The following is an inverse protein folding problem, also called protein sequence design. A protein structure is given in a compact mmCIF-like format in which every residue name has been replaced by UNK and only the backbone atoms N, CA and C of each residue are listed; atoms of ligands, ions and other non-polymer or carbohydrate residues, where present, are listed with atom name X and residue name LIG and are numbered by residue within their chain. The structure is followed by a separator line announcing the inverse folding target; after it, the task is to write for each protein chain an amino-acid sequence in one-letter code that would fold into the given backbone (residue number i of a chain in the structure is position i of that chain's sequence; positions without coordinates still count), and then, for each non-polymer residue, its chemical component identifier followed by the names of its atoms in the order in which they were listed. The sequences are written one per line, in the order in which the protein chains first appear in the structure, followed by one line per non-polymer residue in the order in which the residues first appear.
data_IF_410357655705
#
_entry.id   IF_410357655705
#
_cell.length_a   1.000
_cell.length_b   1.000
_cell.length_c   1.000
_cell.angle_alpha   90.00
_cell.angle_beta   90.00
_cell.angle_gamma   90.00
#
_symmetry.space_group_name_H-M   'P 1'
#
loop_
_entity.id
_entity.type
_entity.pdbx_description
1 polymer ?
#
# COMPACT_ATOMS: atom_id res chain seq x y z
N UNK A 1 41.02 -36.68 37.18
CA UNK A 1 40.94 -36.15 35.59
C UNK A 1 39.87 -34.97 35.13
N UNK A 2 40.16 -34.58 33.77
CA UNK A 2 39.21 -33.76 33.41
C UNK A 2 38.70 -34.46 32.02
N UNK A 3 37.51 -34.77 31.77
CA UNK A 3 36.92 -35.81 30.49
C UNK A 3 37.04 -34.76 29.62
N UNK A 4 38.18 -35.31 28.61
CA UNK A 4 38.41 -34.65 27.01
C UNK A 4 37.18 -34.89 26.29
N UNK A 5 36.93 -36.09 26.50
CA UNK A 5 35.96 -37.00 25.34
C UNK A 5 34.35 -35.81 25.70
N UNK A 6 34.07 -34.86 26.38
CA UNK A 6 33.15 -34.02 27.22
C UNK A 6 33.70 -32.84 26.64
N UNK A 7 34.50 -32.35 27.08
CA UNK A 7 35.37 -31.12 26.47
C UNK A 7 35.64 -30.93 25.16
N UNK A 8 36.20 -31.70 24.33
CA UNK A 8 36.17 -31.30 22.82
C UNK A 8 34.81 -31.32 21.68
N UNK A 9 33.24 -31.66 22.12
CA UNK A 9 32.39 -31.55 21.73
C UNK A 9 31.87 -30.62 21.47
N UNK A 10 32.06 -30.12 23.31
CA UNK A 10 31.30 -28.72 23.35
C UNK A 10 32.06 -27.42 22.95
N UNK A 11 33.42 -27.25 22.79
CA UNK A 11 34.09 -26.89 22.29
C UNK A 11 33.94 -26.80 20.77
N UNK A 12 34.04 -27.51 19.44
CA UNK A 12 33.58 -28.03 18.51
C UNK A 12 32.27 -27.47 18.18
N UNK A 13 31.33 -27.27 18.83
CA UNK A 13 30.21 -26.97 19.13
C UNK A 13 29.88 -25.37 19.24
N UNK A 14 30.85 -24.76 20.04
CA UNK A 14 30.83 -23.73 20.54
C UNK A 14 31.34 -22.96 18.81
N UNK A 15 32.25 -23.14 18.55
CA UNK A 15 33.06 -22.26 18.03
C UNK A 15 32.09 -22.74 16.59
N UNK A 16 31.37 -23.34 16.08
CA UNK A 16 30.80 -23.74 15.08
C UNK A 16 29.53 -22.97 15.74
N UNK A 17 29.01 -22.78 16.63
CA UNK A 17 27.77 -21.30 17.22
C UNK A 17 27.86 -19.97 17.02
N UNK A 18 29.24 -20.06 17.69
CA UNK A 18 29.51 -18.38 18.01
C UNK A 18 29.64 -17.52 16.50
N UNK A 19 30.22 -17.67 15.31
CA UNK A 19 30.00 -17.04 13.72
C UNK A 19 28.56 -17.25 13.34
N UNK A 20 27.68 -17.95 13.92
CA UNK A 20 26.14 -18.01 13.77
C UNK A 20 25.64 -17.10 14.59
N UNK A 21 25.70 -16.93 15.81
CA UNK A 21 25.31 -16.06 16.81
C UNK A 21 25.55 -14.57 16.52
N UNK A 22 27.08 -14.24 16.16
CA UNK A 22 27.62 -13.32 15.48
C UNK A 22 27.02 -12.35 14.45
N UNK A 23 26.83 -13.27 13.38
CA UNK A 23 26.16 -12.62 12.19
C UNK A 23 24.21 -12.37 12.73
N UNK A 24 23.93 -13.36 13.83
CA UNK A 24 22.45 -12.50 14.20
C UNK A 24 22.70 -11.53 14.72
N UNK A 25 23.70 -11.28 15.54
CA UNK A 25 23.78 -10.29 16.23
C UNK A 25 24.11 -8.72 15.57
N UNK A 26 25.27 -8.61 14.80
CA UNK A 26 25.52 -8.14 13.66
C UNK A 26 24.02 -7.39 12.36
N UNK A 27 23.11 -8.92 12.36
CA UNK A 27 22.02 -8.55 11.32
C UNK A 27 21.05 -7.96 11.98
N UNK A 28 20.72 -8.42 13.60
CA UNK A 28 19.77 -7.35 14.03
C UNK A 28 20.29 -5.80 14.68
N UNK A 29 21.31 -5.48 14.63
CA UNK A 29 22.04 -4.37 15.05
C UNK A 29 21.96 -3.71 13.66
N UNK A 30 22.27 -4.43 12.50
CA UNK A 30 22.10 -3.50 11.33
C UNK A 30 20.76 -3.04 11.22
N UNK A 31 19.60 -3.89 11.09
CA UNK A 31 17.78 -3.69 10.93
C UNK A 31 17.61 -2.02 12.15
N UNK A 32 18.57 -2.29 13.67
CA UNK A 32 18.53 -1.09 14.61
C UNK A 32 18.86 0.04 14.13
N UNK A 33 20.11 0.24 13.53
CA UNK A 33 20.89 1.38 12.70
C UNK A 33 19.72 1.18 11.20
N UNK A 34 19.51 0.73 10.90
CA UNK A 34 18.55 0.90 9.65
C UNK A 34 17.15 1.43 10.59
N UNK A 35 16.90 1.45 11.29
CA UNK A 35 15.46 1.88 11.79
C UNK A 35 16.17 3.24 12.40
N UNK A 36 17.08 3.29 13.39
CA UNK A 36 17.02 4.51 13.76
C UNK A 36 17.52 5.80 12.77
N UNK A 37 18.41 5.45 11.46
CA UNK A 37 18.49 6.28 10.30
C UNK A 37 17.41 6.90 9.19
N UNK A 38 16.33 5.93 9.12
CA UNK A 38 15.31 6.37 8.95
C UNK A 38 14.25 7.63 9.52
N UNK A 39 14.34 6.91 10.43
CA UNK A 39 13.38 7.78 11.83
C UNK A 39 14.10 9.13 11.56
N UNK A 40 15.22 9.85 11.80
CA UNK A 40 16.45 10.60 11.29
C UNK A 40 16.06 11.58 10.07
N UNK A 41 16.45 10.48 8.86
CA UNK A 41 15.97 11.40 8.04
C UNK A 41 14.69 11.58 7.10
N UNK A 42 13.82 11.42 7.74
CA UNK A 42 11.97 11.48 7.47
C UNK A 42 11.90 13.14 7.66
N UNK A 43 12.64 13.56 8.77
CA UNK A 43 12.09 14.33 9.58
C UNK A 43 12.33 15.95 8.77
N UNK A 44 13.62 16.25 8.24
CA UNK A 44 13.71 17.01 7.93
C UNK A 44 12.77 17.21 6.22
N UNK A 45 12.88 16.15 5.57
CA UNK A 45 11.80 16.02 4.26
C UNK A 45 10.71 16.23 4.44
N UNK A 46 9.80 16.45 5.38
CA UNK A 46 8.45 16.21 6.06
C UNK A 46 8.32 17.81 5.51
N UNK A 47 9.48 18.50 6.38
CA UNK A 47 9.43 20.19 6.36
C UNK A 47 9.59 21.17 5.65
N UNK A 48 9.78 20.02 4.20
CA UNK A 48 10.77 20.45 3.07
C UNK A 48 10.05 20.23 2.32
N UNK A 49 8.48 20.16 1.95
CA UNK A 49 7.21 19.38 1.38
C UNK A 49 6.77 21.50 0.57
N UNK A 50 6.12 21.91 0.18
CA UNK A 50 5.08 23.19 -0.25
C UNK A 50 4.08 22.31 -0.32
N UNK A 51 3.09 23.00 0.37
CA UNK A 51 1.34 23.16 0.20
C UNK A 51 0.75 23.60 -1.03
N UNK A 52 0.18 22.76 -1.83
CA UNK A 52 -1.16 23.48 -2.46
C UNK A 52 -2.20 23.61 -2.67
N UNK A 53 -2.48 24.25 -2.52
CA UNK A 53 -4.56 24.48 -2.72
C UNK A 53 -4.85 24.46 -4.49
N UNK A 54 -5.54 23.48 -4.60
CA UNK A 54 -6.36 23.02 -5.67
C UNK A 54 -7.45 23.35 -5.42
N UNK A 55 -7.96 24.52 -6.43
CA UNK A 55 -9.63 24.78 -6.48
C UNK A 55 -9.86 25.22 -7.80
N UNK A 56 -11.27 25.02 -8.09
CA UNK A 56 -12.02 25.53 -9.12
C UNK A 56 -11.84 27.12 -9.93
N UNK A 57 -11.97 27.17 -11.26
CA UNK A 57 -11.53 28.47 -11.40
C UNK A 57 -11.84 29.72 -10.90
N UNK A 58 -11.35 30.69 -10.90
CA UNK A 58 -11.88 32.00 -10.76
C UNK A 58 -13.54 32.55 -11.44
N UNK A 59 -13.43 32.32 -13.08
CA UNK A 59 -14.37 32.42 -13.45
C UNK A 59 -15.63 31.29 -13.75
N UNK A 60 -15.91 30.76 -13.06
CA UNK A 60 -17.17 29.60 -13.32
C UNK A 60 -18.84 30.75 -13.02
N UNK A 61 -19.18 30.83 -14.08
CA UNK A 61 -20.37 30.64 -14.67
C UNK A 61 -21.43 30.66 -13.05
N UNK A 62 -22.11 31.10 -12.34
CA UNK A 62 -22.79 30.38 -11.40
C UNK A 62 -23.73 29.62 -11.67
N UNK A 63 -24.51 30.28 -13.37
CA UNK A 63 -25.64 29.10 -13.92
C UNK A 63 -24.57 27.99 -14.26
N UNK A 64 -23.39 27.69 -14.58
CA UNK A 64 -22.65 25.97 -15.09
C UNK A 64 -22.64 25.79 -13.94
N UNK A 65 -21.88 26.60 -12.43
CA UNK A 65 -22.21 25.61 -11.11
C UNK A 65 -22.98 25.23 -11.14
N UNK A 66 -24.47 25.61 -11.30
CA UNK A 66 -25.65 24.64 -11.68
C UNK A 66 -26.20 24.13 -11.94
N UNK A 67 -25.71 23.76 -12.82
CA UNK A 67 -26.03 22.71 -14.00
C UNK A 67 -25.87 20.97 -13.66
N UNK A 68 -27.10 20.16 -12.99
CA UNK A 68 -26.27 18.81 -12.63
C UNK A 68 -25.64 18.06 -13.78
N UNK A 69 -24.02 17.91 -13.57
CA UNK A 69 -23.19 17.32 -14.59
C UNK A 69 -23.92 15.74 -14.49
N UNK A 70 -23.78 15.44 -16.15
CA UNK A 70 -24.32 14.44 -16.11
C UNK A 70 -23.64 12.82 -15.82
N UNK A 71 -24.17 11.71 -15.33
CA UNK A 71 -23.16 10.16 -14.79
C UNK A 71 -22.06 10.67 -16.07
N UNK A 72 -21.79 10.61 -17.10
CA UNK A 72 -21.07 10.55 -18.37
C UNK A 72 -20.08 11.65 -18.68
N UNK A 73 -20.66 12.77 -18.10
CA UNK A 73 -19.69 14.17 -17.69
C UNK A 73 -18.63 14.04 -16.69
N UNK A 74 -19.08 13.04 -15.65
CA UNK A 74 -18.75 12.58 -14.30
C UNK A 74 -17.45 11.91 -14.55
N UNK A 75 -17.86 11.21 -15.30
CA UNK A 75 -17.05 10.17 -15.41
C UNK A 75 -16.11 9.91 -16.36
N UNK A 76 -16.13 11.19 -17.39
CA UNK A 76 -15.28 11.42 -18.18
C UNK A 76 -14.28 12.50 -17.20
N UNK A 77 -14.43 13.70 -16.60
CA UNK A 77 -13.75 14.02 -15.54
C UNK A 77 -12.96 13.21 -14.72
N UNK A 78 -13.47 11.85 -14.00
CA UNK A 78 -13.01 11.58 -13.63
C UNK A 78 -11.83 10.85 -14.18
N UNK A 79 -12.01 10.25 -15.47
CA UNK A 79 -11.10 9.75 -16.47
C UNK A 79 -9.67 10.57 -16.94
N UNK A 80 -9.69 11.84 -16.91
CA UNK A 80 -9.02 12.55 -17.06
C UNK A 80 -7.96 12.84 -15.91
N UNK A 81 -8.19 12.49 -14.51
CA UNK A 81 -7.71 12.43 -13.45
C UNK A 81 -6.59 10.74 -13.30
N UNK A 82 -7.72 10.03 -14.31
CA UNK A 82 -6.76 8.63 -13.93
C UNK A 82 -5.16 9.13 -14.34
N UNK A 83 -5.72 9.63 -15.77
CA UNK A 83 -4.17 10.29 -16.49
C UNK A 83 -3.09 10.67 -15.85
N UNK A 84 -3.97 11.74 -14.99
CA UNK A 84 -2.92 12.51 -13.66
C UNK A 84 -1.94 11.47 -12.85
N UNK A 85 -2.69 10.56 -12.20
CA UNK A 85 -2.36 9.92 -11.50
C UNK A 85 -1.45 8.83 -12.17
N UNK A 86 -1.77 8.32 -13.16
CA UNK A 86 -0.97 7.46 -14.41
C UNK A 86 0.78 8.19 -14.64
N UNK A 87 0.64 9.50 -14.90
CA UNK A 87 2.20 9.99 -14.91
C UNK A 87 2.68 9.43 -14.03
N UNK A 88 2.16 9.97 -12.57
CA UNK A 88 3.06 10.19 -11.20
C UNK A 88 3.39 8.60 -11.01
N UNK A 89 2.39 7.22 -11.38
CA UNK A 89 2.99 5.94 -11.27
C UNK A 89 3.86 5.66 -12.15
N UNK A 90 4.04 6.91 -13.27
CA UNK A 90 5.07 6.54 -14.40
C UNK A 90 6.04 6.73 -14.02
N UNK A 91 6.61 7.62 -12.94
CA UNK A 91 7.91 8.16 -12.56
C UNK A 91 9.07 7.14 -11.89
N UNK A 92 10.01 7.67 -11.91
CA UNK A 92 11.06 6.14 -11.63
C UNK A 92 11.19 6.04 -9.97
N UNK A 93 10.33 5.36 -9.58
CA UNK A 93 10.87 4.95 -8.50
C UNK A 93 11.98 4.99 -7.75
N UNK A 94 12.06 5.39 -6.49
CA UNK A 94 13.52 5.78 -6.04
C UNK A 94 14.29 4.29 -5.72
N UNK A 95 15.28 4.19 -5.51
CA UNK A 95 15.91 3.05 -5.93
C UNK A 95 17.86 3.28 -5.24
N UNK A 96 17.90 1.98 -4.58
CA UNK A 96 19.84 2.25 -4.41
C UNK A 96 19.99 2.13 -3.09
N UNK A 97 21.35 2.08 -2.90
CA UNK A 97 21.69 1.74 -1.25
C UNK A 97 21.19 2.93 -0.38
N UNK A 98 21.05 4.46 -0.73
CA UNK A 98 20.42 5.66 -0.12
C UNK A 98 19.09 5.34 0.38
N UNK A 99 18.27 5.35 -0.86
CA UNK A 99 16.95 4.97 -0.33
C UNK A 99 16.20 3.46 0.30
N UNK A 100 17.54 2.22 0.68
CA UNK A 100 17.45 1.74 1.00
C UNK A 100 17.48 1.88 2.91
N UNK A 101 18.79 2.52 3.05
CA UNK A 101 19.43 3.01 4.22
C UNK A 101 18.15 3.96 4.79
N UNK A 102 17.90 4.75 4.17
CA UNK A 102 17.14 6.75 4.65
C UNK A 102 15.64 6.15 4.60
N UNK A 103 15.57 5.63 3.16
CA UNK A 103 13.86 5.69 2.85
C UNK A 103 13.51 6.34 1.82
N UNK A 104 12.76 5.99 0.87
CA UNK A 104 12.18 6.76 -0.05
C UNK A 104 11.67 8.17 0.33
N UNK A 105 12.07 9.18 -0.76
CA UNK A 105 11.91 10.33 -0.28
C UNK A 105 10.51 11.17 -0.83
N UNK A 106 10.61 10.34 -2.42
CA UNK A 106 9.65 10.79 -3.99
C UNK A 106 7.91 10.64 -3.60
N UNK A 107 7.70 11.04 -2.17
CA UNK A 107 6.49 11.14 -1.67
C UNK A 107 5.13 12.23 -2.06
N UNK A 108 3.81 12.15 -2.67
CA UNK A 108 3.64 13.68 -2.26
C UNK A 108 1.74 12.95 -1.46
N UNK A 109 0.76 13.84 -0.80
CA UNK A 109 0.10 13.61 0.03
C UNK A 109 -0.76 14.34 -0.69
N UNK A 110 -2.03 13.78 -1.49
CA UNK A 110 -3.44 14.26 -2.07
C UNK A 110 -4.20 14.34 -0.86
N UNK A 111 -4.86 15.87 -0.18
CA UNK A 111 -5.43 15.98 0.80
C UNK A 111 -6.94 16.68 0.79
N UNK A 112 -8.00 16.12 1.13
CA UNK A 112 -9.06 16.30 1.70
C UNK A 112 -9.35 16.87 3.29
N UNK A 113 -9.45 18.40 3.29
CA UNK A 113 -9.67 18.89 4.57
C UNK A 113 -10.70 19.52 4.85
N UNK A 114 -11.50 19.36 5.95
CA UNK A 114 -12.93 19.61 6.35
C UNK A 114 -12.27 20.72 7.47
N UNK A 115 -13.05 21.91 7.46
CA UNK A 115 -12.76 22.81 9.16
C UNK A 115 -13.50 24.23 8.26
N UNK A 116 -14.22 24.36 9.70
CA UNK A 116 -15.14 25.43 9.74
C UNK A 116 -16.27 25.85 9.02
N UNK A 117 -16.90 24.48 8.22
CA UNK A 117 -17.96 23.86 7.41
C UNK A 117 -17.49 24.42 6.22
N UNK A 118 -16.12 24.36 6.08
CA UNK A 118 -15.82 24.16 4.24
C UNK A 118 -14.96 22.44 4.27
N UNK A 119 -15.10 22.08 2.96
CA UNK A 119 -14.01 21.41 2.28
C UNK A 119 -12.81 22.05 1.46
N UNK A 120 -11.66 21.86 1.50
CA UNK A 120 -10.87 22.27 1.08
C UNK A 120 -9.81 21.00 0.47
N UNK A 121 -9.63 21.04 -0.74
CA UNK A 121 -8.34 19.78 -1.30
C UNK A 121 -7.15 20.91 -1.21
N UNK A 122 -5.70 20.03 -0.71
CA UNK A 122 -4.67 20.29 -0.98
C UNK A 122 -3.86 19.27 -1.39
N UNK A 123 -2.33 20.00 -2.19
CA UNK A 123 -1.41 18.39 -2.31
C UNK A 123 -0.30 19.00 -1.77
N UNK A 124 0.65 18.42 -0.97
CA UNK A 124 1.92 17.70 -0.55
C UNK A 124 2.83 17.59 -1.04
N UNK A 125 3.47 18.53 -1.79
CA UNK A 125 4.19 17.59 -2.55
C UNK A 125 5.82 18.48 -2.37
N UNK A 126 6.84 17.70 -2.78
CA UNK A 126 8.22 18.26 -2.91
C UNK A 126 8.14 18.91 -3.53
N UNK A 127 9.55 19.69 -3.07
CA UNK A 127 9.74 21.30 -4.19
C UNK A 127 10.18 20.42 -5.20
N UNK A 128 11.21 19.93 -5.63
CA UNK A 128 11.49 19.30 -6.90
C UNK A 128 10.08 19.23 -7.71
N UNK A 129 9.59 18.44 -7.49
CA UNK A 129 7.97 17.85 -7.89
C UNK A 129 7.13 18.75 -8.41
N UNK A 130 6.67 20.08 -7.24
CA UNK A 130 5.90 20.77 -7.43
C UNK A 130 5.57 21.56 -8.93
N UNK A 131 6.60 21.87 -9.72
CA UNK A 131 6.36 22.08 -11.11
C UNK A 131 5.93 21.17 -11.98
N UNK A 132 6.40 20.21 -11.84
CA UNK A 132 5.87 18.85 -13.14
C UNK A 132 4.51 18.04 -12.33
N UNK A 133 4.24 18.80 -11.05
CA UNK A 133 2.45 18.44 -10.67
C UNK A 133 1.78 19.53 -10.96
N UNK A 134 1.62 20.75 -10.52
CA UNK A 134 1.58 21.72 -11.66
C UNK A 134 1.31 21.71 -13.00
N UNK A 135 2.23 21.22 -13.43
CA UNK A 135 2.24 20.54 -15.34
C UNK A 135 1.53 19.91 -15.43
N UNK A 136 1.21 18.72 -14.91
CA UNK A 136 0.10 18.00 -14.67
C UNK A 136 -1.20 17.72 -14.64
N UNK A 137 -1.63 18.52 -13.61
CA UNK A 137 -2.73 19.26 -13.14
C UNK A 137 -3.02 19.92 -14.37
N UNK A 138 -2.71 21.26 -14.73
CA UNK A 138 -3.23 22.04 -16.12
C UNK A 138 -3.08 21.30 -17.34
N UNK A 139 -2.69 20.41 -17.17
CA UNK A 139 -2.62 19.70 -19.04
C UNK A 139 -4.16 18.80 -18.49
N UNK A 140 -4.83 18.65 -17.59
CA UNK A 140 -6.06 18.05 -17.47
C UNK A 140 -7.32 18.93 -17.17
N UNK A 141 -6.73 20.07 -16.50
CA UNK A 141 -7.63 21.05 -16.28
C UNK A 141 -6.94 22.27 -16.42
N UNK A 142 -6.71 22.40 -17.29
CA UNK A 142 -6.42 23.86 -17.74
C UNK A 142 -6.51 24.76 -16.89
N UNK A 143 -7.84 25.23 -16.29
CA UNK A 143 -8.48 26.47 -15.85
C UNK A 143 -8.64 25.75 -14.38
N UNK A 144 -7.94 24.81 -13.73
CA UNK A 144 -7.54 24.85 -12.36
C UNK A 144 -6.64 25.44 -11.14
N UNK A 145 -7.55 26.63 -10.32
CA UNK A 145 -6.30 27.15 -9.43
C UNK A 145 -5.41 26.77 -8.52
N UNK A 146 -4.14 26.93 -8.39
CA UNK A 146 -3.57 25.99 -7.80
C UNK A 146 -2.65 27.27 -7.22
N UNK A 147 -3.12 27.63 -6.05
CA UNK A 147 -2.35 28.62 -4.77
C UNK A 147 -1.12 27.76 -3.97
N UNK A 148 0.03 28.50 -3.81
CA UNK A 148 0.86 27.76 -2.67
C UNK A 148 0.36 28.37 -1.24
N UNK A 149 0.44 28.01 -0.34
CA UNK A 149 -0.19 28.37 0.82
C UNK A 149 0.45 27.91 1.96
N UNK A 150 0.82 28.46 3.14
CA UNK A 150 1.37 27.90 4.53
C UNK A 150 -0.03 26.83 4.79
N UNK A 151 0.84 25.80 6.00
CA UNK A 151 0.24 24.44 5.90
C UNK A 151 -0.68 24.63 6.89
N UNK A 152 -2.05 23.97 6.37
CA UNK A 152 -3.34 24.20 7.19
C UNK A 152 -3.31 23.50 8.84
N UNK A 153 -3.84 24.07 10.06
CA UNK A 153 -4.54 23.25 11.14
C UNK A 153 -6.17 23.05 11.53
N UNK A 154 -6.04 21.81 11.40
CA UNK A 154 -7.39 21.44 11.74
C UNK A 154 -7.81 21.50 13.32
N UNK A 155 -6.28 21.42 14.32
CA UNK A 155 -6.00 21.01 15.45
C UNK A 155 -6.94 22.47 16.26
N UNK A 156 -8.09 21.87 17.43
CA UNK A 156 -8.30 22.92 18.30
C UNK A 156 -7.64 23.22 19.41
N UNK A 157 -6.93 23.93 19.91
CA UNK A 157 -6.01 24.17 20.78
C UNK A 157 -6.38 23.06 22.57
N UNK A 158 -7.80 22.72 22.55
CA UNK A 158 -8.02 21.76 24.04
C UNK A 158 -8.54 20.82 23.32
N UNK A 159 -8.26 20.53 21.93
CA UNK A 159 -8.89 19.26 21.39
C UNK A 159 -8.68 18.08 21.38
N UNK A 160 -9.00 16.98 21.21
CA UNK A 160 -9.25 15.55 21.38
C UNK A 160 -8.92 14.75 19.91
N UNK A 161 -7.65 14.58 19.52
CA UNK A 161 -7.43 14.18 18.52
C UNK A 161 -7.74 12.41 18.46
N UNK A 162 -8.06 12.13 17.68
CA UNK A 162 -8.65 10.63 17.25
C UNK A 162 -7.98 10.31 15.28
N UNK A 163 -7.16 9.28 14.90
CA UNK A 163 -6.40 9.00 13.88
C UNK A 163 -6.69 7.55 13.78
N UNK A 164 -6.55 7.39 12.00
CA UNK A 164 -7.22 5.79 11.99
C UNK A 164 -6.06 5.90 10.28
N UNK A 165 -5.41 4.68 9.79
CA UNK A 165 -4.90 4.33 8.66
C UNK A 165 -5.27 3.16 7.77
N UNK A 166 -5.28 3.05 6.86
CA UNK A 166 -6.29 2.10 5.50
C UNK A 166 -5.55 0.52 5.78
N UNK A 167 -6.26 -0.06 5.91
CA UNK A 167 -5.11 -1.53 4.97
C UNK A 167 -6.28 -2.11 4.31
N UNK A 168 -5.82 -2.86 2.97
CA UNK A 168 -6.72 -3.75 2.05
C UNK A 168 -7.19 -5.14 2.63
N UNK A 169 -8.26 -5.59 2.66
CA UNK A 169 -9.10 -6.48 3.26
C UNK A 169 -8.84 -7.57 2.41
N UNK A 170 -8.12 -7.36 0.62
CA UNK A 170 -7.61 -8.00 0.16
C UNK A 170 -6.22 -8.35 -0.28
N UNK A 171 -5.14 -9.19 -0.75
CA UNK A 171 -4.26 -9.03 -1.46
C UNK A 171 -3.92 -7.94 -2.23
N UNK A 172 -3.29 -7.49 -2.53
CA UNK A 172 -3.21 -5.93 -3.31
C UNK A 172 -3.08 -5.55 -4.93
N UNK A 173 -2.82 -7.57 -5.53
CA UNK A 173 -2.83 -7.97 -6.76
C UNK A 173 -4.53 -7.80 -7.29
N UNK A 174 -5.74 -7.57 -6.41
CA UNK A 174 -7.15 -7.51 -6.35
C UNK A 174 -7.37 -5.85 -7.01
N UNK A 175 -8.37 -5.63 -7.98
CA UNK A 175 -9.14 -4.49 -8.03
C UNK A 175 -10.41 -4.43 -6.91
N UNK A 176 -9.94 -2.96 -6.58
CA UNK A 176 -11.08 -2.58 -6.00
C UNK A 176 -12.67 -1.88 -6.75
N UNK A 177 -13.19 -1.49 -6.33
CA UNK A 177 -14.38 -1.25 -6.83
C UNK A 177 -14.35 0.50 -8.16
N UNK A 178 -14.33 0.34 -8.95
CA UNK A 178 -13.96 1.94 -9.08
C UNK A 178 -15.77 2.77 -9.47
N UNK A 179 -15.17 4.10 -10.22
CA UNK A 179 -16.07 4.74 -10.48
C UNK A 179 -17.09 4.27 -11.81
N UNK A 180 -16.28 3.33 -12.86
CA UNK A 180 -16.96 3.22 -13.97
C UNK A 180 -17.83 1.87 -13.37
N UNK A 181 -17.83 1.30 -12.02
CA UNK A 181 -18.29 0.17 -11.63
C UNK A 181 -19.27 0.83 -10.22
N UNK A 182 -19.34 2.04 -10.83
CA UNK A 182 -20.48 2.61 -9.12
C UNK A 182 -21.86 3.17 -10.14
N UNK A 183 -22.72 3.43 -8.59
CA UNK A 183 -23.53 4.25 -9.04
C UNK A 183 -24.01 5.39 -9.42
N UNK A 184 -23.37 5.87 -7.97
CA UNK A 184 -23.58 7.40 -7.43
C UNK A 184 -22.17 8.00 -8.19
N UNK A 185 -21.88 9.04 -7.18
CA UNK A 185 -20.47 9.84 -7.00
C UNK A 185 -19.19 9.07 -6.25
N UNK A 186 -18.50 8.51 -6.01
CA UNK A 186 -17.23 7.96 -5.56
C UNK A 186 -16.84 8.88 -4.57
N UNK A 187 -17.41 10.20 -4.31
CA UNK A 187 -16.83 11.19 -3.59
C UNK A 187 -17.80 11.59 -2.06
N UNK A 188 -19.14 11.03 -2.64
CA UNK A 188 -20.65 11.30 -2.22
C UNK A 188 -20.42 11.38 -0.60
N UNK A 189 -20.11 9.90 -0.36
CA UNK A 189 -20.21 9.27 1.04
C UNK A 189 -19.20 9.89 1.96
N UNK A 190 -17.79 10.23 1.01
CA UNK A 190 -16.78 11.17 1.66
C UNK A 190 -17.22 12.23 2.14
N UNK A 191 -17.56 13.74 1.50
CA UNK A 191 -17.91 14.77 1.53
C UNK A 191 -19.48 14.29 2.87
N UNK A 192 -20.32 14.09 2.42
CA UNK A 192 -21.42 13.81 3.26
C UNK A 192 -20.90 13.10 5.01
N UNK A 193 -19.99 12.64 5.29
CA UNK A 193 -19.34 12.35 6.24
C UNK A 193 -18.62 13.39 6.67
N UNK A 194 -17.56 14.45 6.09
CA UNK A 194 -16.85 15.22 6.18
C UNK A 194 -17.70 16.73 6.79
N UNK A 195 -19.33 16.67 5.63
CA UNK A 195 -20.45 18.15 6.32
C UNK A 195 -20.70 18.17 7.76
N UNK A 196 -20.77 16.71 8.21
CA UNK A 196 -21.29 16.35 9.67
C UNK A 196 -20.24 17.52 10.84
N UNK A 197 -19.19 17.73 10.80
CA UNK A 197 -18.37 18.26 11.52
C UNK A 197 -18.89 19.56 11.81
N UNK A 198 -18.87 19.66 13.70
CA UNK A 198 -19.24 21.34 13.90
C UNK A 198 -18.08 22.39 13.98
N UNK A 199 -18.63 23.68 14.64
CA UNK A 199 -18.25 24.34 14.44
C UNK A 199 -16.42 24.52 15.08
N UNK A 200 -15.31 24.90 14.40
CA UNK A 200 -14.18 24.20 14.71
C UNK A 200 -13.42 23.01 14.86
N UNK A 201 -14.11 21.87 14.48
CA UNK A 201 -13.59 20.66 14.73
C UNK A 201 -13.26 20.93 13.54
N UNK A 202 -12.00 20.07 12.85
CA UNK A 202 -11.70 19.76 12.09
C UNK A 202 -11.01 18.20 11.62
N UNK A 203 -11.33 17.85 10.57
CA UNK A 203 -10.45 16.75 9.45
C UNK A 203 -9.41 16.61 8.42
N UNK A 204 -8.85 16.31 8.88
CA UNK A 204 -8.42 15.62 6.88
C UNK A 204 -7.72 14.11 7.09
N UNK A 205 -7.86 13.86 5.39
CA UNK A 205 -8.10 12.60 4.95
C UNK A 205 -6.64 12.83 3.89
N UNK A 206 -6.00 11.95 4.04
CA UNK A 206 -4.21 11.91 3.91
C UNK A 206 -4.14 10.77 2.77
N UNK A 207 -4.20 11.12 1.62
CA UNK A 207 -4.15 9.68 0.32
C UNK A 207 -2.76 9.94 -0.16
N UNK A 208 -1.72 9.05 0.86
CA UNK A 208 0.13 9.83 0.62
C UNK A 208 -0.07 8.52 -0.53
N UNK A 209 0.99 8.84 -1.87
CA UNK A 209 1.42 8.44 -2.88
C UNK A 209 2.70 8.41 -3.45
N UNK A 210 2.91 7.37 -4.20
CA UNK A 210 4.41 7.37 -4.67
C UNK A 210 4.79 6.36 -5.62
N UNK A 211 5.47 6.32 -6.75
CA UNK A 211 5.66 5.24 -7.74
C UNK A 211 5.66 3.72 -7.32
N UNK A 212 5.13 3.23 -7.62
CA UNK A 212 5.13 1.79 -7.21
C UNK A 212 6.33 0.88 -8.14
N UNK A 213 7.44 -0.15 -7.48
CA UNK A 213 8.17 -1.22 -7.84
C UNK A 213 7.50 -1.71 -9.19
N UNK A 214 8.17 -1.95 -10.39
CA UNK A 214 7.68 -2.77 -11.21
C UNK A 214 7.58 -4.26 -11.32
N UNK A 215 8.53 -4.23 -9.93
CA UNK A 215 7.93 -5.73 -9.70
C UNK A 215 6.80 -5.86 -8.81
N UNK A 216 5.87 -5.28 -8.97
CA UNK A 216 4.90 -4.97 -8.12
C UNK A 216 3.04 -5.84 -9.04
N UNK A 217 3.74 -5.66 -10.51
CA UNK A 217 2.26 -6.49 -11.51
C UNK A 217 2.66 -7.88 -11.54
N UNK A 218 4.56 -8.11 -11.58
CA UNK A 218 4.68 -9.26 -11.73
C UNK A 218 3.71 -10.11 -11.00
N UNK A 219 3.79 -9.77 -9.51
CA UNK A 219 2.49 -10.60 -8.74
C UNK A 219 1.15 -10.81 -9.22
N UNK A 220 0.98 -9.94 -9.57
CA UNK A 220 -0.72 -10.45 -10.27
C UNK A 220 -0.62 -11.21 -11.38
N UNK A 221 0.28 -10.79 -12.32
CA UNK A 221 0.32 -11.72 -13.82
C UNK A 221 1.14 -12.76 -13.30
N UNK A 222 1.74 -13.76 -12.67
CA UNK A 222 1.92 -14.51 -12.01
C UNK A 222 0.80 -15.67 -11.58
N UNK A 223 -0.26 -15.00 -10.74
CA UNK A 223 -1.26 -15.25 -10.37
C UNK A 223 -2.21 -16.01 -11.45
N UNK A 224 -2.49 -14.80 -12.50
CA UNK A 224 -3.33 -14.72 -13.35
C UNK A 224 -2.52 -16.12 -14.01
N UNK A 225 -1.36 -16.16 -14.67
CA UNK A 225 -0.78 -17.28 -15.45
C UNK A 225 -0.97 -18.57 -15.16
N UNK A 226 -1.27 -19.10 -13.29
CA UNK A 226 -1.37 -19.59 -12.19
C UNK A 226 -2.12 -20.52 -12.80
N UNK A 227 -3.59 -19.34 -12.91
CA UNK A 227 -4.73 -19.95 -12.38
C UNK A 227 -5.38 -19.94 -14.37
N UNK A 228 -4.64 -19.64 -15.09
CA UNK A 228 -4.83 -20.11 -16.34
C UNK A 228 -4.20 -21.28 -16.87
N UNK A 229 -3.20 -21.93 -15.84
CA UNK A 229 -3.19 -23.80 -16.01
C UNK A 229 -4.46 -24.88 -15.26
N UNK A 230 -5.01 -23.86 -14.97
CA UNK A 230 -6.15 -24.77 -14.03
C UNK A 230 -5.96 -24.91 -12.78
N UNK A 231 -5.87 -24.02 -12.27
CA UNK A 231 -5.61 -23.62 -10.54
C UNK A 231 -6.81 -22.94 -10.36
N UNK A 232 -7.46 -23.28 -9.16
CA UNK A 232 -8.21 -22.48 -8.26
C UNK A 232 -7.76 -20.97 -7.50
N UNK A 233 -8.45 -19.98 -7.84
CA UNK A 233 -7.60 -18.37 -7.60
C UNK A 233 -6.99 -18.90 -5.87
N UNK A 234 -7.20 -19.41 -5.08
CA UNK A 234 -6.47 -19.81 -3.67
C UNK A 234 -4.82 -20.87 -3.50
N UNK A 235 -5.02 -21.62 -4.58
CA UNK A 235 -3.90 -22.29 -5.10
C UNK A 235 -2.72 -21.79 -6.07
N UNK A 236 -3.44 -20.79 -6.89
CA UNK A 236 -2.69 -20.04 -7.32
C UNK A 236 -2.22 -18.73 -6.70
N UNK A 237 -2.93 -18.09 -5.98
CA UNK A 237 -2.44 -16.84 -4.88
C UNK A 237 -1.08 -17.55 -3.67
N UNK A 238 -1.67 -18.86 -3.40
CA UNK A 238 -0.59 -19.57 -2.68
C UNK A 238 0.51 -20.30 -3.55
N UNK A 239 0.55 -20.41 -4.48
CA UNK A 239 1.84 -21.00 -5.01
C UNK A 239 2.59 -19.54 -6.10
N UNK A 240 2.11 -18.69 -5.97
CA UNK A 240 2.72 -17.47 -6.21
C UNK A 240 3.39 -16.40 -4.83
N UNK A 241 3.03 -17.00 -3.91
CA UNK A 241 2.66 -16.59 -2.38
C UNK A 241 3.87 -16.44 -2.04
N UNK A 242 4.47 -14.60 -1.37
CA UNK A 242 5.34 -14.74 -0.66
C UNK A 242 5.65 -15.02 0.72
N UNK A 243 4.94 -16.04 1.15
CA UNK A 243 4.94 -17.71 1.88
C UNK A 243 6.41 -18.24 1.96
N UNK A 244 6.33 -18.41 0.19
CA UNK A 244 7.49 -19.32 -0.39
C UNK A 244 8.92 -18.54 0.28
N UNK A 245 9.21 -17.25 0.81
CA UNK A 245 10.55 -16.69 0.50
C UNK A 245 11.06 -17.27 2.42
N UNK A 246 10.20 -16.50 3.05
CA UNK A 246 10.19 -16.64 4.51
C UNK A 246 10.10 -18.41 4.90
N UNK A 247 9.14 -19.20 4.33
CA UNK A 247 9.16 -20.33 3.93
C UNK A 247 10.57 -21.12 3.86
N UNK A 248 10.84 -20.66 2.65
CA UNK A 248 12.14 -21.60 1.77
C UNK A 248 13.47 -21.31 3.09
N UNK A 249 13.57 -20.24 3.30
CA UNK A 249 14.89 -20.19 4.49
C UNK A 249 14.36 -20.95 5.75
N UNK A 250 13.34 -20.93 6.21
CA UNK A 250 12.67 -21.61 7.18
C UNK A 250 12.82 -23.05 6.57
N UNK A 251 12.39 -23.63 5.78
CA UNK A 251 12.12 -25.13 5.25
C UNK A 251 13.82 -25.76 5.15
N UNK A 252 14.42 -24.81 3.98
CA UNK A 252 16.13 -24.79 4.19
C UNK A 252 16.79 -25.04 5.34
N UNK A 253 16.94 -24.48 6.49
CA UNK A 253 16.86 -25.03 7.66
C UNK A 253 16.52 -26.02 8.36
N UNK A 254 14.97 -26.11 8.47
CA UNK A 254 14.59 -27.24 8.93
C UNK A 254 14.58 -28.43 7.92
N UNK A 255 15.14 -28.39 6.66
CA UNK A 255 15.56 -29.51 5.99
C UNK A 255 16.76 -29.85 6.11
N UNK A 256 17.34 -29.20 6.35
CA UNK A 256 18.95 -29.16 6.66
C UNK A 256 19.09 -29.73 7.96
N UNK A 257 18.38 -29.48 8.99
CA UNK A 257 18.15 -29.96 10.17
C UNK A 257 17.75 -31.04 10.26
N UNK A 258 17.12 -31.57 9.84
CA UNK A 258 15.65 -32.62 9.34
C UNK A 258 17.35 -33.98 8.83
N UNK A 259 17.69 -33.26 7.79
CA UNK A 259 18.53 -34.39 7.00
C UNK A 259 19.80 -34.92 7.62
N UNK A 260 20.45 -33.63 9.00
CA UNK A 260 21.16 -34.13 9.46
C UNK A 260 21.05 -35.46 10.95
N UNK A 261 19.51 -34.56 11.15
CA UNK A 261 18.72 -35.50 11.82
C UNK A 261 18.56 -37.24 10.99
N UNK A 262 18.10 -37.31 9.89
CA UNK A 262 17.97 -38.68 9.36
C UNK A 262 19.36 -39.24 8.87
N UNK A 263 20.12 -38.41 8.77
CA UNK A 263 21.75 -39.04 8.88
C UNK A 263 22.06 -39.87 9.56
N UNK A 264 21.59 -39.24 10.86
CA UNK A 264 21.55 -39.87 12.25
C UNK A 264 21.05 -40.86 12.78
N UNK A 265 19.99 -41.10 12.41
CA UNK A 265 19.07 -42.32 12.67
C UNK A 265 17.81 -42.96 11.63
N UNK A 266 17.46 -42.59 10.30
CA UNK A 266 16.81 -43.69 9.55
C UNK A 266 17.36 -43.41 8.21
N UNK A 267 17.62 -44.38 7.48
CA UNK A 267 17.72 -45.16 6.29
C UNK A 267 16.09 -44.76 5.51
N UNK A 268 15.71 -44.19 4.52
CA UNK A 268 15.02 -44.62 3.66
C UNK A 268 15.03 -44.00 2.07
N UNK A 269 14.92 -44.87 1.15
CA UNK A 269 15.46 -44.75 0.18
C UNK A 269 14.97 -44.19 -0.91
N UNK A 270 15.09 -43.56 -1.90
CA UNK A 270 15.03 -42.27 -2.77
C UNK A 270 13.07 -42.48 -3.47
N UNK A 271 13.05 -43.74 -4.06
CA UNK A 271 12.01 -44.66 -4.69
C UNK A 271 10.76 -44.38 -3.72
N UNK A 272 10.64 -44.12 -2.54
CA UNK A 272 9.39 -44.27 -1.77
C UNK A 272 9.01 -42.48 -1.54
N UNK A 273 9.88 -41.87 -2.20
CA UNK A 273 9.49 -40.70 -2.15
C UNK A 273 8.90 -39.86 -3.13
N UNK A 274 9.41 -40.74 -4.39
CA UNK A 274 9.07 -40.38 -5.81
C UNK A 274 7.57 -41.05 -5.92
N UNK A 275 6.96 -42.03 -5.63
CA UNK A 275 5.42 -42.94 -5.38
C UNK A 275 4.41 -41.67 -4.95
N UNK A 276 4.89 -41.05 -3.76
CA UNK A 276 4.07 -40.33 -3.12
C UNK A 276 3.95 -38.78 -3.81
N UNK A 277 5.19 -38.54 -4.59
CA UNK A 277 4.83 -37.14 -5.75
C UNK A 277 4.29 -37.59 -6.79
N UNK A 278 4.36 -38.71 -7.08
CA UNK A 278 3.29 -39.55 -8.20
C UNK A 278 1.99 -39.84 -8.14
N UNK A 279 1.51 -39.79 -7.39
CA UNK A 279 0.34 -39.85 -6.90
C UNK A 279 -0.28 -38.52 -6.36
N UNK A 280 -0.04 -37.34 -6.49
CA UNK A 280 -0.74 -35.82 -6.43
C UNK A 280 -0.21 -35.23 -7.95
N UNK A 281 0.07 -35.98 -8.80
CA UNK A 281 0.01 -35.09 -9.99
C UNK A 281 -1.21 -35.23 -10.56
N UNK A 282 -2.30 -35.86 -10.65
CA UNK A 282 -3.82 -35.40 -10.97
C UNK A 282 -4.87 -34.78 -10.72
N UNK A 283 -4.17 -32.89 -10.55
CA UNK A 283 -5.14 -32.10 -10.47
C UNK A 283 -5.71 -32.09 -12.07
N UNK A 284 -6.73 -32.15 -11.79
CA UNK A 284 -8.13 -32.25 -13.31
C UNK A 284 -7.69 -30.89 -13.46
N UNK A 285 -7.60 -30.15 -14.62
CA UNK A 285 -7.41 -28.76 -15.24
C UNK A 285 -8.80 -27.90 -14.79
N UNK A 286 -8.83 -27.13 -13.75
CA UNK A 286 -9.88 -26.61 -13.46
C UNK A 286 -10.37 -25.39 -13.99
N UNK A 287 -11.05 -25.77 -15.28
CA UNK A 287 -11.70 -24.79 -16.22
C UNK A 287 -12.03 -23.77 -15.12
N UNK A 288 -11.64 -22.61 -15.39
CA UNK A 288 -12.06 -21.18 -15.02
C UNK A 288 -13.62 -21.04 -14.69
N UNK A 289 -14.44 -20.69 -13.75
CA UNK A 289 -15.51 -20.26 -13.07
C UNK A 289 -15.72 -18.57 -13.94
N UNK A 290 -16.58 -18.43 -14.54
CA UNK A 290 -16.57 -16.73 -15.32
C UNK A 290 -16.36 -15.61 -13.92
N UNK A 291 -16.54 -16.34 -12.70
CA UNK A 291 -16.00 -15.25 -11.83
C UNK A 291 -14.70 -14.92 -11.72
N UNK A 292 -13.86 -16.35 -11.83
CA UNK A 292 -12.55 -16.00 -11.23
C UNK A 292 -11.81 -15.64 -12.75
N UNK A 293 -12.41 -15.67 -14.25
CA UNK A 293 -12.07 -15.12 -15.09
C UNK A 293 -12.53 -13.80 -15.39
N UNK A 294 -13.21 -13.22 -14.81
CA UNK A 294 -13.52 -11.59 -14.79
C UNK A 294 -12.37 -11.88 -13.62
N UNK A 295 -12.14 -11.92 -12.40
CA UNK A 295 -11.29 -11.89 -11.47
C UNK A 295 -10.29 -11.71 -11.97
N UNK A 296 -9.36 -12.67 -13.00
CA UNK A 296 -8.01 -12.91 -13.33
C UNK A 296 -8.45 -11.20 -14.30
N UNK A 297 -9.24 -11.38 -15.22
CA UNK A 297 -8.96 -10.39 -16.00
C UNK A 297 -9.40 -8.70 -15.71
N UNK A 298 -9.48 -8.73 -14.22
CA UNK A 298 -9.66 -7.78 -13.47
C UNK A 298 -8.47 -6.96 -13.14
N UNK A 299 -7.43 -8.34 -12.26
CA UNK A 299 -5.98 -8.47 -12.32
C UNK A 299 -5.26 -7.94 -13.28
N UNK A 300 -5.42 -8.36 -14.47
CA UNK A 300 -4.56 -7.56 -15.81
C UNK A 300 -4.91 -6.48 -16.02
N UNK A 301 -5.79 -6.00 -15.82
CA UNK A 301 -6.79 -4.84 -16.59
C UNK A 301 -6.00 -3.52 -15.58
N UNK A 302 -5.83 -4.36 -13.74
CA UNK A 302 -5.13 -3.62 -13.31
C UNK A 302 -3.32 -3.46 -13.21
N UNK A 303 -2.40 -4.65 -13.51
CA UNK A 303 -1.86 -4.43 -13.31
C UNK A 303 -0.83 -3.88 -14.91
N UNK A 304 -1.63 -3.83 -16.07
CA UNK A 304 -1.18 -3.11 -17.28
C UNK A 304 -1.13 -1.52 -16.63
N UNK A 305 -1.68 -0.99 -15.88
CA UNK A 305 -1.78 0.55 -15.36
C UNK A 305 -0.24 0.75 -14.65
N UNK A 306 0.13 2.12 -14.83
CA UNK A 306 0.58 2.69 -13.66
C UNK A 306 0.68 2.47 -12.25
N UNK A 307 1.73 1.82 -11.40
CA UNK A 307 1.75 1.41 -10.16
C UNK A 307 1.57 3.09 -9.40
N UNK A 308 1.28 2.80 -7.75
CA UNK A 308 1.32 3.37 -7.37
C UNK A 308 1.18 3.11 -5.58
N UNK A 309 2.24 3.28 -4.67
CA UNK A 309 2.53 2.40 -3.39
C UNK A 309 1.43 3.69 -2.56
N UNK A 310 0.39 3.68 -2.18
CA UNK A 310 -0.60 4.13 -1.46
C UNK A 310 -0.79 4.04 0.05
N UNK A 311 -0.99 5.00 0.63
CA UNK A 311 -1.47 4.54 2.60
C UNK A 311 -2.13 6.00 2.29
N UNK A 312 -3.72 5.94 3.22
CA UNK A 312 -4.28 6.38 2.99
C UNK A 312 -4.94 6.80 4.48
N UNK A 313 -4.64 7.96 5.25
CA UNK A 313 -4.97 8.19 6.72
C UNK A 313 -6.17 8.77 7.25
N UNK A 314 -6.74 9.21 7.89
CA UNK A 314 -8.00 10.09 8.44
C UNK A 314 -7.06 10.44 9.93
N UNK A 315 -7.21 11.43 10.43
CA UNK A 315 -7.05 12.19 11.23
C UNK A 315 -7.73 13.60 11.72
N UNK A 316 -8.80 13.33 12.79
CA UNK A 316 -9.55 14.09 12.80
C UNK A 316 -9.36 14.84 15.00
N UNK A 317 -9.64 16.12 14.57
CA UNK A 317 -9.42 17.14 15.67
C UNK A 317 -10.96 17.06 16.72
N UNK A 318 -11.53 17.08 17.50
CA UNK A 318 -13.29 17.51 18.23
C UNK A 318 -12.54 18.36 19.32
N UNK A 319 -14.05 18.62 19.27
CA UNK A 319 -14.48 19.17 21.22
C UNK A 319 -13.86 18.15 22.17
N UNK A 320 -14.62 17.02 22.13
CA UNK A 320 -15.17 16.16 23.32
C UNK A 320 -14.25 14.72 22.59
N UNK A 321 -13.92 13.73 23.07
CA UNK A 321 -13.29 12.50 23.06
C UNK A 321 -14.10 11.48 22.11
N UNK A 322 -15.25 11.41 22.80
CA UNK A 322 -16.50 10.61 22.13
C UNK A 322 -16.54 11.03 20.44
N UNK A 323 -17.02 12.24 20.51
CA UNK A 323 -17.17 13.18 19.16
C UNK A 323 -16.22 12.84 18.25
N UNK A 324 -14.83 12.85 18.64
CA UNK A 324 -13.91 12.57 17.67
C UNK A 324 -13.59 11.39 17.24
N UNK A 325 -14.12 10.27 17.99
CA UNK A 325 -13.96 8.89 17.47
C UNK A 325 -15.13 8.66 16.78
N UNK A 326 -16.40 9.21 17.02
CA UNK A 326 -17.60 9.28 15.91
C UNK A 326 -16.98 9.52 14.51
N UNK A 327 -16.34 10.45 14.96
CA UNK A 327 -16.39 11.32 13.09
C UNK A 327 -14.91 10.32 12.85
N UNK A 328 -14.46 9.77 13.46
CA UNK A 328 -13.16 9.34 12.57
C UNK A 328 -14.10 8.07 12.22
N UNK A 329 -14.86 7.24 13.17
CA UNK A 329 -15.81 6.36 12.50
C UNK A 329 -16.38 6.28 11.17
N UNK A 330 -17.42 7.72 11.13
CA UNK A 330 -18.16 7.88 9.87
C UNK A 330 -17.54 8.37 8.59
N UNK A 331 -15.81 8.79 8.87
CA UNK A 331 -15.15 8.84 7.30
C UNK A 331 -14.80 8.15 7.02
N UNK A 332 -14.40 6.75 8.37
CA UNK A 332 -13.88 5.68 8.01
C UNK A 332 -14.73 4.61 7.14
N UNK A 333 -16.03 4.65 7.69
CA UNK A 333 -17.13 3.85 6.94
C UNK A 333 -17.37 4.33 5.59
N UNK A 334 -17.34 5.82 5.20
CA UNK A 334 -17.57 6.08 4.09
C UNK A 334 -16.68 5.64 2.74
N UNK A 335 -16.06 4.72 3.12
CA UNK A 335 -14.80 3.94 2.45
C UNK A 335 -14.64 2.41 2.15
N UNK A 336 -16.23 2.42 2.65
CA UNK A 336 -16.77 0.70 2.88
C UNK A 336 -16.97 0.43 1.13
N UNK A 337 -18.03 1.37 0.66
CA UNK A 337 -17.95 1.61 -0.93
C UNK A 337 -17.40 1.12 -1.96
N UNK A 338 -15.72 1.36 -1.42
CA UNK A 338 -14.48 0.98 -2.67
C UNK A 338 -13.73 -0.58 -2.40
N UNK A 339 -14.44 -1.43 -1.50
CA UNK A 339 -14.97 -2.64 -1.31
C UNK A 339 -15.57 -3.64 -2.63
N UNK A 340 -15.18 -4.76 -3.37
CA UNK A 340 -15.59 -5.78 -3.87
C UNK A 340 -16.01 -6.53 -2.91
N UNK A 341 -16.85 -7.44 -3.00
CA UNK A 341 -17.43 -8.93 -2.29
C UNK A 341 -16.67 -9.58 -2.95
#
# INVERSE_FOLDING_TARGET
MLDFNVLLPSLFLNFLLAPIILAVILTLGFFVVRRVLRQGANLPYAFSKIILRVGLPKEVNLEDAKKEITKEQMLEKISQAEEMFAGIGGLRAESGFNSFLFGRQDHLSFEIVALDGKIDFFVAVPQYLARYLGQQIHAQYPHAQIDQMEDYNIFRPNGFIAGASFALGRSYIFPLKTFRKMDSDPLDAVTNSLSKLGDGDGAAIQIIVRSAKSSWRQVGLKVVKEMQKGKTMNQAVKSVGAVSMLGRVGSSFFNVAKDFAIAGTSGKTKEQKEREQQNKGLTVPHKLSAMEEETAKGIEEKAAKAGLDVNIRIIVSAGDQALAASYLSDIANSFTQYNIY
#
